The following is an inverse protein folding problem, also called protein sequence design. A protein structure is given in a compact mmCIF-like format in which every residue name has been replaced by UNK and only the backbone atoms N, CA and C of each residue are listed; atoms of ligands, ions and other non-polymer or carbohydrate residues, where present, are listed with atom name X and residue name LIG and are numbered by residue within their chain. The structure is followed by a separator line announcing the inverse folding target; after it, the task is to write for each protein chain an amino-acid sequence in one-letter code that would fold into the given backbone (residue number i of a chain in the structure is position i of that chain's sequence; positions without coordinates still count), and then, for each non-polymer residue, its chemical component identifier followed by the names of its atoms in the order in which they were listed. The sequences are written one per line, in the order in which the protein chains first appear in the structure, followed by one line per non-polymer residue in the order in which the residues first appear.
data_IF_473534334935
#
_entry.id   IF_473534334935
#
_cell.length_a   1.000
_cell.length_b   1.000
_cell.length_c   1.000
_cell.angle_alpha   90.00
_cell.angle_beta   90.00
_cell.angle_gamma   90.00
#
_symmetry.space_group_name_H-M   'P 1'
#
loop_
_entity.id
_entity.type
_entity.pdbx_description
1 polymer ?
#
# COMPACT_ATOMS: atom_id res chain seq x y z
N UNK A 1 47.42 -51.70 -18.62
CA UNK A 1 46.60 -51.06 -17.75
C UNK A 1 46.56 -49.68 -18.34
N UNK A 2 45.62 -49.22 -17.90
CA UNK A 2 45.21 -48.01 -17.80
C UNK A 2 44.86 -46.61 -18.51
N UNK A 3 43.77 -46.62 -19.26
CA UNK A 3 42.96 -45.62 -19.92
C UNK A 3 42.01 -44.70 -19.29
N UNK A 4 42.91 -43.42 -18.66
CA UNK A 4 42.49 -42.54 -17.90
C UNK A 4 41.50 -41.93 -18.83
N UNK A 5 39.71 -42.23 -18.22
CA UNK A 5 38.77 -41.11 -18.45
C UNK A 5 38.79 -40.44 -17.33
N UNK A 6 38.81 -39.12 -18.52
CA UNK A 6 38.36 -37.60 -17.93
C UNK A 6 36.96 -37.43 -18.30
N UNK A 7 36.36 -37.73 -17.20
CA UNK A 7 34.64 -36.79 -16.96
C UNK A 7 34.76 -35.51 -16.94
N UNK A 8 34.35 -35.14 -18.56
CA UNK A 8 33.87 -33.35 -18.97
C UNK A 8 32.77 -33.37 -18.31
N UNK A 9 32.53 -32.51 -17.57
CA UNK A 9 31.36 -31.16 -17.55
C UNK A 9 29.66 -31.53 -17.61
N UNK A 10 29.41 -31.33 -16.84
CA UNK A 10 28.64 -29.31 -17.14
C UNK A 10 27.66 -29.17 -15.82
N UNK A 11 27.77 -28.39 -14.71
CA UNK A 11 27.35 -28.11 -13.67
C UNK A 11 25.93 -27.06 -14.14
N UNK A 12 24.42 -27.38 -14.34
CA UNK A 12 23.65 -26.62 -14.88
C UNK A 12 23.18 -25.75 -13.47
N UNK A 13 23.94 -24.34 -13.27
CA UNK A 13 23.33 -23.03 -12.61
C UNK A 13 21.84 -22.61 -13.22
N UNK A 14 21.04 -23.76 -12.57
CA UNK A 14 19.81 -22.73 -12.88
C UNK A 14 19.67 -21.37 -12.20
N UNK A 15 19.65 -19.86 -12.82
CA UNK A 15 19.42 -18.43 -12.26
C UNK A 15 18.72 -18.53 -12.22
N UNK A 16 17.42 -18.69 -11.04
CA UNK A 16 16.03 -18.23 -10.80
C UNK A 16 15.89 -16.65 -10.80
N UNK A 17 16.13 -16.33 -11.84
CA UNK A 17 14.95 -15.05 -12.02
C UNK A 17 13.59 -14.03 -11.74
N UNK A 18 13.97 -13.99 -10.32
CA UNK A 18 12.29 -13.38 -9.65
C UNK A 18 12.04 -12.44 -10.31
N UNK A 19 10.83 -12.14 -10.84
CA UNK A 19 9.90 -11.32 -11.64
C UNK A 19 9.27 -10.75 -10.68
N UNK A 20 8.97 -9.45 -9.61
CA UNK A 20 8.26 -8.39 -9.03
C UNK A 20 7.58 -8.34 -9.79
N UNK A 21 5.93 -8.89 -9.32
CA UNK A 21 4.84 -8.59 -10.29
C UNK A 21 4.27 -7.81 -9.63
N UNK A 22 4.47 -6.06 -9.55
CA UNK A 22 3.54 -4.66 -8.67
C UNK A 22 2.44 -5.40 -9.50
N UNK A 23 1.23 -6.01 -8.54
CA UNK A 23 -0.21 -5.85 -8.77
C UNK A 23 -0.70 -4.79 -8.61
N UNK A 24 -1.23 -4.33 -9.76
CA UNK A 24 -2.07 -3.01 -10.11
C UNK A 24 -3.58 -2.87 -9.24
N UNK A 25 -3.40 -2.40 -7.90
CA UNK A 25 -4.96 -2.69 -6.75
C UNK A 25 -6.15 -2.07 -8.24
N UNK A 26 -7.01 -2.54 -8.46
CA UNK A 26 -7.87 -2.21 -9.02
C UNK A 26 -8.58 -1.31 -7.93
N UNK A 27 -8.52 0.07 -8.79
CA UNK A 27 -9.32 1.02 -7.86
C UNK A 27 -10.74 0.57 -7.59
N UNK A 28 -10.99 0.26 -6.13
CA UNK A 28 -12.22 0.28 -5.37
C UNK A 28 -13.15 1.18 -5.67
N UNK A 29 -14.17 1.27 -5.06
CA UNK A 29 -15.60 1.84 -5.56
C UNK A 29 -15.04 3.07 -4.00
N UNK A 30 -15.27 4.23 -4.22
CA UNK A 30 -15.10 5.12 -2.97
C UNK A 30 -16.29 4.83 -1.58
N UNK A 31 -15.50 4.37 -1.00
CA UNK A 31 -16.55 4.34 0.54
C UNK A 31 -16.25 5.91 1.17
N UNK A 32 -17.35 6.49 0.55
CA UNK A 32 -17.18 8.14 1.66
C UNK A 32 -18.35 8.12 3.19
N UNK A 33 -17.71 8.62 4.15
CA UNK A 33 -18.20 8.44 5.25
C UNK A 33 -18.05 9.97 5.73
N UNK A 34 -18.81 10.44 5.90
CA UNK A 34 -19.28 12.39 6.11
C UNK A 34 -19.12 11.86 8.27
N UNK A 35 -18.38 13.07 8.42
CA UNK A 35 -17.96 13.42 9.74
C UNK A 35 -18.48 14.49 9.82
N UNK A 36 -19.56 14.56 11.16
CA UNK A 36 -19.57 15.89 12.08
C UNK A 36 -18.72 15.93 13.33
N UNK A 37 -18.01 17.11 12.83
CA UNK A 37 -16.66 17.52 13.75
C UNK A 37 -16.95 18.89 14.52
N UNK A 38 -17.00 18.98 15.69
CA UNK A 38 -17.46 20.20 16.24
C UNK A 38 -16.10 21.11 16.60
N UNK A 39 -16.26 21.76 16.13
CA UNK A 39 -15.24 23.28 15.94
C UNK A 39 -15.24 24.35 17.22
N UNK A 40 -14.41 24.57 17.62
CA UNK A 40 -14.68 25.87 18.52
C UNK A 40 -12.96 26.67 18.20
N UNK A 41 -12.63 28.00 17.36
CA UNK A 41 -11.66 28.63 17.90
C UNK A 41 -11.67 29.42 19.06
N UNK A 42 -10.61 29.42 19.53
CA UNK A 42 -10.85 30.23 21.01
C UNK A 42 -9.87 31.39 20.79
N UNK A 43 -9.59 31.89 19.79
CA UNK A 43 -8.61 32.93 19.16
C UNK A 43 -9.50 33.84 18.22
N UNK A 44 -10.71 33.46 18.61
CA UNK A 44 -11.95 34.13 17.74
C UNK A 44 -12.94 35.06 19.11
N UNK A 45 -12.62 36.05 19.53
CA UNK A 45 -13.75 36.26 20.88
C UNK A 45 -15.25 36.48 20.36
N UNK A 46 -15.94 35.29 20.76
CA UNK A 46 -17.11 35.81 20.63
C UNK A 46 -17.93 34.46 19.81
N UNK A 47 -16.73 34.04 19.28
CA UNK A 47 -17.19 32.84 18.28
C UNK A 47 -18.07 31.86 18.75
N UNK A 48 -18.90 31.31 17.88
CA UNK A 48 -19.92 29.98 18.76
C UNK A 48 -19.02 29.11 18.45
N UNK A 49 -19.28 28.14 18.69
CA UNK A 49 -18.63 26.55 18.69
C UNK A 49 -20.29 26.32 17.16
N UNK A 50 -19.33 25.36 16.05
CA UNK A 50 -19.87 24.71 15.29
C UNK A 50 -20.09 23.39 15.04
N UNK A 51 -20.60 22.68 14.10
CA UNK A 51 -20.44 21.82 13.66
C UNK A 51 -19.89 21.41 12.29
N UNK A 52 -19.06 21.05 11.94
CA UNK A 52 -18.65 21.20 10.41
C UNK A 52 -18.51 19.76 9.68
N UNK A 53 -18.92 19.81 8.87
CA UNK A 53 -19.13 17.91 7.74
C UNK A 53 -18.29 17.98 7.09
N UNK A 54 -17.52 16.80 7.24
CA UNK A 54 -16.43 16.50 6.20
C UNK A 54 -17.01 14.95 5.82
N UNK A 55 -16.46 14.96 4.42
CA UNK A 55 -16.83 13.83 3.80
C UNK A 55 -15.51 12.73 3.31
N UNK A 56 -15.10 11.98 4.04
CA UNK A 56 -13.76 11.25 4.02
C UNK A 56 -13.60 9.77 3.02
N UNK A 57 -13.08 9.56 2.00
CA UNK A 57 -12.67 8.17 1.07
C UNK A 57 -12.00 7.72 2.05
N UNK A 58 -12.69 6.31 2.93
CA UNK A 58 -12.05 5.57 3.79
C UNK A 58 -11.43 4.75 3.01
N UNK A 59 -11.05 4.60 1.69
CA UNK A 59 -9.72 3.90 0.92
C UNK A 59 -8.66 4.53 1.29
N UNK A 60 -8.59 5.98 1.45
CA UNK A 60 -7.31 6.59 1.31
C UNK A 60 -7.33 7.02 3.07
N UNK A 61 -7.31 6.16 3.88
CA UNK A 61 -7.43 6.06 5.33
C UNK A 61 -6.85 4.64 5.62
N UNK A 62 -5.85 5.00 6.62
CA UNK A 62 -5.62 3.60 7.72
C UNK A 62 -7.03 3.01 8.37
N UNK A 63 -6.58 1.79 8.93
CA UNK A 63 -7.82 0.91 9.44
C UNK A 63 -8.19 2.16 10.30
N UNK A 64 -9.44 2.18 10.13
CA UNK A 64 -10.69 2.88 10.89
C UNK A 64 -10.88 2.30 12.09
#
# INVERSE_FOLDING_TARGET
MLRHTTSLTRALDLATTRSAATAAKAAASPRIKSFEIYRFNPEQPGAKPSLQKYDIDLNQCGPM
#
